data_IF_617276368182
#
_entry.id   IF_617276368182
#
_cell.length_a   1.000
_cell.length_b   1.000
_cell.length_c   1.000
_cell.angle_alpha   90.00
_cell.angle_beta   90.00
_cell.angle_gamma   90.00
#
_symmetry.space_group_name_H-M   'P 1'
#
loop_
_entity.id
_entity.type
_entity.pdbx_description
1 polymer ?
#
# COMPACT_ATOMS: atom_id res chain seq x y z
N UNK A 1 -28.91 -28.33 -36.29
CA UNK A 1 -27.61 -28.26 -35.74
C UNK A 1 -27.83 -28.84 -34.31
N UNK A 2 -27.25 -29.83 -34.58
CA UNK A 2 -27.54 -30.62 -32.68
C UNK A 2 -26.30 -30.50 -32.28
N UNK A 3 -25.70 -29.99 -31.45
CA UNK A 3 -24.55 -30.48 -30.65
C UNK A 3 -23.70 -31.57 -30.22
N UNK A 4 -22.67 -31.85 -31.34
CA UNK A 4 -22.47 -33.78 -31.03
C UNK A 4 -22.16 -33.32 -28.95
N UNK A 5 -22.49 -33.96 -28.53
CA UNK A 5 -22.43 -34.44 -27.08
C UNK A 5 -21.34 -34.89 -27.32
N UNK A 6 -19.80 -34.58 -27.58
CA UNK A 6 -18.85 -35.32 -26.71
C UNK A 6 -19.03 -36.19 -25.35
N UNK A 7 -19.65 -36.91 -25.47
CA UNK A 7 -19.99 -37.18 -23.59
C UNK A 7 -18.85 -37.16 -22.79
N UNK A 8 -18.85 -36.63 -21.72
CA UNK A 8 -18.27 -36.78 -20.50
C UNK A 8 -17.02 -35.29 -20.29
N UNK A 9 -17.21 -34.53 -21.06
CA UNK A 9 -16.88 -33.54 -20.57
C UNK A 9 -17.51 -32.12 -20.55
N UNK A 10 -17.16 -30.94 -19.74
CA UNK A 10 -17.70 -30.03 -19.62
C UNK A 10 -17.95 -28.85 -21.00
N UNK A 11 -19.20 -28.57 -21.11
CA UNK A 11 -20.30 -27.60 -22.21
C UNK A 11 -18.94 -26.73 -22.31
N UNK A 12 -18.98 -26.48 -23.64
CA UNK A 12 -18.06 -25.02 -24.01
C UNK A 12 -18.90 -23.90 -23.60
N UNK A 13 -20.00 -23.89 -23.27
CA UNK A 13 -21.17 -22.24 -22.86
C UNK A 13 -20.71 -22.72 -21.73
N UNK A 14 -20.17 -23.39 -20.37
CA UNK A 14 -20.07 -23.19 -19.05
C UNK A 14 -18.61 -22.79 -19.24
N UNK A 15 -17.60 -23.20 -19.91
CA UNK A 15 -16.31 -23.20 -19.89
C UNK A 15 -15.80 -21.31 -20.23
N UNK A 16 -16.68 -21.03 -21.20
CA UNK A 16 -16.39 -19.58 -21.82
C UNK A 16 -17.11 -18.58 -20.84
N UNK A 17 -18.34 -18.55 -20.07
CA UNK A 17 -18.80 -18.26 -19.15
C UNK A 17 -18.30 -18.43 -18.08
N UNK A 18 -17.02 -18.82 -17.24
CA UNK A 18 -16.36 -19.03 -16.50
C UNK A 18 -15.06 -18.01 -16.57
N UNK A 19 -14.77 -18.43 -17.61
CA UNK A 19 -13.65 -17.09 -18.27
C UNK A 19 -13.69 -15.89 -18.98
N UNK A 20 -15.02 -15.97 -18.98
CA UNK A 20 -15.64 -13.94 -19.06
C UNK A 20 -15.76 -13.61 -17.77
N UNK A 21 -16.62 -14.31 -16.85
CA UNK A 21 -16.35 -13.86 -15.35
C UNK A 21 -15.04 -13.63 -14.72
N UNK A 22 -13.96 -13.89 -14.79
CA UNK A 22 -13.01 -14.17 -14.38
C UNK A 22 -11.96 -13.16 -15.19
N UNK A 23 -11.89 -12.77 -16.25
CA UNK A 23 -11.48 -11.55 -17.24
C UNK A 23 -12.41 -10.31 -16.97
N UNK A 24 -13.56 -10.16 -16.20
CA UNK A 24 -14.45 -8.85 -15.93
C UNK A 24 -13.96 -8.95 -14.39
N UNK A 25 -13.77 -9.97 -13.82
CA UNK A 25 -12.84 -9.27 -12.29
C UNK A 25 -12.06 -8.46 -12.31
N UNK A 26 -10.83 -8.97 -13.28
CA UNK A 26 -9.14 -8.51 -13.57
C UNK A 26 -10.06 -7.05 -14.11
N UNK A 27 -10.85 -7.09 -15.15
CA UNK A 27 -10.79 -6.04 -15.69
C UNK A 27 -11.14 -4.52 -14.41
N UNK A 28 -12.23 -5.12 -13.55
CA UNK A 28 -12.77 -4.50 -12.44
C UNK A 28 -11.57 -4.06 -11.60
N UNK A 29 -10.42 -4.98 -11.22
CA UNK A 29 -9.81 -5.08 -9.97
C UNK A 29 -8.41 -3.80 -10.99
N UNK A 30 -8.71 -4.06 -12.15
CA UNK A 30 -7.33 -2.92 -12.89
C UNK A 30 -7.98 -1.33 -13.09
N UNK A 31 -9.06 -1.02 -13.30
CA UNK A 31 -9.72 0.01 -12.72
C UNK A 31 -9.58 0.17 -11.86
N UNK A 32 -9.74 -0.41 -10.47
CA UNK A 32 -9.71 0.36 -9.29
C UNK A 32 -8.27 0.59 -8.24
N UNK A 33 -7.31 -0.36 -9.39
CA UNK A 33 -6.02 -0.13 -8.95
C UNK A 33 -5.44 1.28 -9.60
N UNK A 34 -6.10 1.97 -11.07
CA UNK A 34 -6.00 2.61 -12.05
C UNK A 34 -6.67 4.33 -11.47
N UNK A 35 -8.11 3.88 -10.76
CA UNK A 35 -8.56 5.04 -10.13
C UNK A 35 -7.81 5.54 -8.86
N UNK A 36 -7.65 4.36 -7.82
CA UNK A 36 -6.97 4.59 -6.55
C UNK A 36 -5.60 5.42 -6.77
N UNK A 37 -4.37 4.75 -8.03
CA UNK A 37 -2.96 5.11 -8.15
C UNK A 37 -3.29 6.71 -9.08
N UNK A 38 -4.22 7.14 -9.43
CA UNK A 38 -4.64 8.45 -10.23
C UNK A 38 -5.21 9.49 -8.94
N UNK A 39 -6.10 9.20 -7.83
CA UNK A 39 -6.34 9.47 -6.92
C UNK A 39 -5.00 9.84 -6.19
N UNK A 40 -4.31 9.18 -5.84
CA UNK A 40 -3.25 9.26 -5.03
C UNK A 40 -2.44 10.14 -5.50
N UNK A 41 -1.70 10.00 -7.30
CA UNK A 41 -1.13 10.89 -7.55
C UNK A 41 -1.67 12.73 -7.56
N UNK A 42 -3.00 12.49 -8.04
CA UNK A 42 -3.69 13.93 -7.49
C UNK A 42 -3.47 14.66 -6.06
N UNK A 43 -3.21 13.70 -5.20
CA UNK A 43 -3.13 14.30 -3.61
C UNK A 43 -1.75 14.84 -3.50
N UNK A 44 -0.55 13.87 -4.17
CA UNK A 44 0.71 14.22 -4.15
C UNK A 44 0.90 15.46 -5.14
N UNK A 45 0.46 15.62 -5.87
CA UNK A 45 0.86 17.28 -6.60
C UNK A 45 0.19 18.17 -5.89
N UNK A 46 -1.08 18.25 -5.09
CA UNK A 46 -1.34 19.53 -4.36
C UNK A 46 -0.58 19.52 -2.79
N UNK A 47 0.24 18.08 -2.61
CA UNK A 47 1.31 18.25 -1.03
C UNK A 47 2.46 17.93 -1.21
N UNK A 48 3.01 18.58 -2.47
CA UNK A 48 4.06 18.19 -3.40
C UNK A 48 5.17 18.39 -1.83
N UNK A 49 5.10 19.17 -0.72
CA UNK A 49 5.93 19.38 0.61
C UNK A 49 5.72 18.38 1.46
N UNK A 50 5.30 17.46 1.85
CA UNK A 50 5.39 16.27 2.82
C UNK A 50 5.87 14.96 2.40
N UNK A 51 5.69 14.99 1.16
CA UNK A 51 5.87 13.00 0.62
C UNK A 51 7.15 12.67 -0.10
N UNK A 52 7.77 11.84 -0.07
CA UNK A 52 9.00 11.01 0.08
C UNK A 52 8.99 10.58 -1.42
N UNK A 53 9.87 10.71 -2.37
CA UNK A 53 9.88 10.79 -4.03
C UNK A 53 9.78 9.62 -4.29
N UNK A 54 10.43 8.61 -3.26
CA UNK A 54 9.83 7.11 -3.27
C UNK A 54 8.34 6.27 -2.96
N UNK A 55 7.39 7.08 -2.47
CA UNK A 55 6.22 7.09 -2.55
C UNK A 55 5.56 7.19 -4.07
N UNK A 56 5.86 7.98 -4.79
CA UNK A 56 5.50 8.48 -5.59
C UNK A 56 6.23 7.87 -7.18
N UNK A 57 6.93 7.19 -6.37
CA UNK A 57 7.64 5.70 -7.93
C UNK A 57 6.37 4.49 -7.75
N UNK A 58 6.61 4.42 -6.16
CA UNK A 58 5.35 2.93 -5.82
C UNK A 58 4.01 3.00 -6.92
N UNK A 59 3.21 4.64 -6.54
CA UNK A 59 2.36 4.92 -7.35
C UNK A 59 2.14 4.89 -9.03
N UNK A 60 3.16 4.85 -9.30
CA UNK A 60 3.20 5.08 -10.95
C UNK A 60 3.73 3.52 -11.14
N UNK A 61 4.04 2.38 -10.51
CA UNK A 61 4.25 1.02 -10.69
C UNK A 61 2.52 0.84 -10.16
N UNK A 62 1.98 1.28 -9.64
CA UNK A 62 0.90 0.49 -9.29
C UNK A 62 -0.33 0.89 -10.58
N UNK A 63 0.25 2.53 -11.26
CA UNK A 63 -0.75 2.31 -12.20
C UNK A 63 -0.52 1.68 -13.20
N UNK A 64 1.08 1.24 -13.73
CA UNK A 64 1.56 0.29 -14.74
C UNK A 64 0.68 -0.89 -14.74
N UNK A 65 0.88 -1.53 -13.97
CA UNK A 65 0.38 -2.46 -13.02
C UNK A 65 -1.21 -2.75 -13.63
N UNK A 66 -1.70 -1.68 -12.72
CA UNK A 66 -3.24 -1.61 -13.45
C UNK A 66 -3.34 -1.34 -14.91
N UNK A 67 -2.45 -1.21 -15.53
CA UNK A 67 -2.95 -0.61 -16.89
C UNK A 67 -3.02 -2.24 -17.75
N UNK A 68 -1.75 -2.52 -17.46
CA UNK A 68 -1.44 -4.28 -18.10
C UNK A 68 -2.26 -5.12 -18.06
N UNK A 69 -3.30 -5.25 -16.42
CA UNK A 69 -4.06 -5.45 -15.99
C UNK A 69 -5.46 -6.22 -17.17
N UNK A 70 -5.95 -4.39 -17.31
CA UNK A 70 -6.60 -3.97 -17.83
C UNK A 70 -6.53 -4.70 -19.24
N UNK A 71 -5.38 -4.59 -20.13
CA UNK A 71 -4.54 -4.90 -21.87
C UNK A 71 -5.25 -6.45 -21.52
N UNK A 72 -4.33 -7.26 -20.46
CA UNK A 72 -4.71 -8.44 -20.22
C UNK A 72 -6.32 -8.59 -20.35
N UNK A 73 -6.83 -8.50 -19.32
CA UNK A 73 -8.57 -8.37 -19.34
C UNK A 73 -9.21 -8.67 -20.77
N UNK A 74 -8.62 -6.92 -21.51
CA UNK A 74 -9.45 -7.00 -22.50
C UNK A 74 -9.26 -8.02 -23.89
N UNK A 75 -8.31 -8.47 -23.67
CA UNK A 75 -8.06 -9.53 -24.49
C UNK A 75 -8.14 -10.91 -24.66
N UNK A 76 -8.46 -11.41 -23.08
CA UNK A 76 -9.22 -12.49 -22.68
C UNK A 76 -10.51 -12.47 -23.36
N UNK A 77 -10.65 -10.98 -22.76
CA UNK A 77 -12.46 -10.87 -22.97
C UNK A 77 -12.83 -10.85 -24.73
N UNK A 78 -11.95 -10.49 -25.33
CA UNK A 78 -12.66 -10.60 -26.99
C UNK A 78 -12.14 -11.97 -27.08
N UNK A 79 -11.15 -12.50 -26.57
CA UNK A 79 -10.69 -13.80 -27.41
C UNK A 79 -11.64 -15.17 -26.89
N UNK A 80 -12.20 -14.93 -25.11
CA UNK A 80 -13.25 -15.93 -25.19
C UNK A 80 -14.64 -15.73 -25.78
N UNK A 81 -15.09 -14.19 -26.35
CA UNK A 81 -16.88 -13.84 -26.62
C UNK A 81 -16.17 -14.10 -27.95
N UNK A 82 -15.20 -13.75 -28.29
CA UNK A 82 -15.69 -13.71 -30.52
C UNK A 82 -14.94 -14.94 -30.77
N UNK A 83 -14.44 -16.00 -29.80
CA UNK A 83 -13.57 -17.24 -30.66
C UNK A 83 -12.66 -16.85 -31.22
N UNK A 84 -11.99 -15.90 -31.06
CA UNK A 84 -10.82 -15.43 -31.94
C UNK A 84 -9.62 -16.15 -31.58
N UNK A 85 -9.64 -17.29 -31.95
CA UNK A 85 -8.33 -18.03 -31.28
C UNK A 85 -6.67 -17.40 -31.66
N UNK A 86 -6.26 -17.01 -32.05
CA UNK A 86 -4.93 -15.37 -32.47
C UNK A 86 -4.73 -15.25 -31.22
N UNK A 87 -6.60 -14.39 -30.74
CA UNK A 87 -6.43 -13.60 -29.39
C UNK A 87 -6.21 -14.27 -27.98
N UNK A 88 -6.78 -15.56 -27.92
CA UNK A 88 -6.32 -16.64 -27.06
C UNK A 88 -5.30 -17.11 -27.15
N UNK A 89 -4.66 -17.04 -27.98
CA UNK A 89 -3.08 -17.65 -27.94
C UNK A 89 -2.36 -16.54 -27.33
N UNK A 90 -2.25 -15.54 -27.53
CA UNK A 90 -1.70 -13.99 -27.43
C UNK A 90 -1.81 -14.04 -25.70
N UNK A 91 -3.11 -13.98 -25.58
CA UNK A 91 -3.53 -14.04 -23.89
C UNK A 91 -2.75 -15.07 -23.46
N UNK A 92 -2.85 -16.65 -24.04
CA UNK A 92 -1.95 -17.41 -23.14
C UNK A 92 -0.75 -16.99 -22.98
N UNK A 93 -0.01 -16.60 -23.83
CA UNK A 93 1.17 -16.36 -24.16
C UNK A 93 2.13 -15.44 -22.99
N UNK A 94 0.85 -14.18 -23.08
CA UNK A 94 1.32 -13.36 -22.51
C UNK A 94 0.92 -13.62 -20.89
N UNK A 95 0.14 -14.63 -20.16
CA UNK A 95 0.12 -15.28 -18.99
C UNK A 95 1.36 -15.92 -18.60
N UNK A 96 1.88 -16.85 -19.73
CA UNK A 96 2.85 -17.61 -19.25
C UNK A 96 4.36 -16.53 -19.19
N UNK A 97 4.32 -15.62 -19.72
CA UNK A 97 5.38 -14.72 -20.18
C UNK A 97 5.56 -13.69 -18.75
N UNK A 98 4.39 -13.23 -17.87
CA UNK A 98 4.39 -12.87 -16.51
C UNK A 98 4.46 -13.81 -15.35
N UNK A 99 3.92 -15.04 -15.17
CA UNK A 99 4.49 -16.23 -14.94
C UNK A 99 5.62 -16.22 -14.52
N UNK A 100 6.68 -16.38 -15.73
CA UNK A 100 8.01 -16.66 -15.66
C UNK A 100 8.71 -15.01 -14.85
N UNK A 101 8.13 -13.85 -15.16
CA UNK A 101 8.56 -12.82 -14.57
C UNK A 101 8.62 -12.95 -13.31
N UNK A 102 7.44 -13.37 -13.00
CA UNK A 102 6.87 -13.29 -11.40
C UNK A 102 8.00 -14.04 -10.62
N UNK A 103 8.14 -15.31 -11.21
CA UNK A 103 8.74 -16.56 -10.90
C UNK A 103 10.24 -16.23 -10.86
N UNK A 104 10.73 -15.51 -11.24
CA UNK A 104 11.67 -15.04 -11.44
C UNK A 104 12.09 -13.73 -10.40
N UNK A 105 11.29 -13.10 -10.31
CA UNK A 105 11.38 -12.07 -8.98
C UNK A 105 11.73 -12.45 -7.80
N UNK A 106 10.34 -13.32 -7.62
CA UNK A 106 10.67 -14.51 -6.50
C UNK A 106 11.56 -15.43 -5.60
N UNK A 107 11.93 -15.67 -6.89
CA UNK A 107 13.39 -16.26 -7.01
C UNK A 107 14.38 -15.66 -6.00
N UNK A 108 15.03 -14.29 -6.78
CA UNK A 108 15.72 -13.57 -6.76
C UNK A 108 15.45 -12.98 -5.14
N UNK A 109 14.45 -12.28 -5.07
CA UNK A 109 13.90 -11.93 -3.89
C UNK A 109 14.47 -13.43 -2.75
N UNK A 110 13.99 -14.32 -2.83
CA UNK A 110 14.38 -15.75 -1.98
C UNK A 110 15.88 -15.81 -1.50
N UNK A 111 16.72 -15.59 -2.76
CA UNK A 111 17.98 -16.06 -2.66
C UNK A 111 18.92 -14.70 -2.12
N UNK A 112 18.71 -13.01 -2.22
CA UNK A 112 19.00 -12.24 -1.51
C UNK A 112 18.57 -12.14 -0.46
N UNK A 113 17.54 -12.82 0.19
CA UNK A 113 16.85 -12.64 1.79
C UNK A 113 18.13 -12.29 2.31
N UNK A 114 19.31 -12.72 2.51
CA UNK A 114 20.52 -12.36 3.31
C UNK A 114 21.20 -11.39 3.26
N UNK A 115 21.47 -10.81 2.03
CA UNK A 115 22.32 -9.92 1.77
C UNK A 115 21.26 -7.97 1.89
N UNK A 116 20.07 -8.69 1.95
CA UNK A 116 18.89 -7.51 2.64
C UNK A 116 18.93 -7.70 3.57
N UNK A 117 19.16 -8.50 4.95
CA UNK A 117 19.61 -8.37 6.09
C UNK A 117 20.42 -7.81 6.41
N UNK A 118 21.78 -8.06 5.93
CA UNK A 118 23.23 -7.02 5.97
C UNK A 118 23.06 -5.57 5.68
N UNK A 119 22.02 -5.63 4.58
CA UNK A 119 21.92 -4.11 4.16
C UNK A 119 21.00 -3.59 5.19
N UNK A 120 20.32 -4.33 5.72
CA UNK A 120 19.24 -3.20 6.14
C UNK A 120 20.39 -3.22 7.91
N UNK A 121 20.90 -3.98 8.39
CA UNK A 121 21.85 -3.86 9.81
C UNK A 121 22.84 -2.73 9.16
N UNK A 122 23.43 -2.85 7.99
CA UNK A 122 24.19 -1.53 8.11
C UNK A 122 23.55 -0.31 7.93
N UNK A 123 22.41 0.19 7.45
CA UNK A 123 21.65 1.38 7.28
C UNK A 123 21.20 1.60 8.39
N UNK A 124 20.95 0.75 9.47
CA UNK A 124 20.31 1.37 11.32
C UNK A 124 21.69 1.76 11.79
N UNK A 125 23.01 0.47 11.55
CA UNK A 125 24.15 1.19 12.21
C UNK A 125 24.17 3.01 11.56
N UNK A 126 24.37 2.64 10.27
CA UNK A 126 24.23 4.26 9.71
C UNK A 126 23.67 5.69 9.99
N UNK A 127 22.22 5.28 10.42
CA UNK A 127 20.97 6.26 11.00
C UNK A 127 21.56 6.26 12.11
N UNK A 128 21.77 5.29 13.25
CA UNK A 128 22.29 5.44 14.56
C UNK A 128 23.40 6.49 14.44
N UNK A 129 24.68 6.20 14.38
CA UNK A 129 25.54 6.59 13.90
C UNK A 129 25.53 8.51 13.55
N UNK A 130 24.72 9.14 13.12
CA UNK A 130 24.17 10.10 11.99
C UNK A 130 23.05 10.74 12.72
N UNK A 131 22.83 10.33 13.77
CA UNK A 131 21.67 10.39 14.82
C UNK A 131 21.71 11.75 15.54
N UNK A 132 23.43 12.29 15.85
CA UNK A 132 23.93 13.20 16.82
C UNK A 132 24.82 14.12 16.24
N UNK A 133 25.20 13.53 14.81
CA UNK A 133 25.54 14.83 13.59
C UNK A 133 24.67 15.54 13.00
N UNK A 134 23.75 15.06 12.59
CA UNK A 134 22.52 15.86 11.65
C UNK A 134 21.64 15.76 12.34
N UNK A 135 20.64 16.57 12.53
CA UNK A 135 19.37 16.47 13.16
C UNK A 135 18.12 16.39 12.08
N UNK A 136 18.64 16.15 10.47
CA UNK A 136 17.88 15.28 10.05
C UNK A 136 17.47 14.43 9.99
N UNK A 137 18.39 13.33 10.69
CA UNK A 137 18.32 12.04 10.84
C UNK A 137 17.35 11.97 12.31
N UNK A 138 17.33 12.98 13.06
CA UNK A 138 16.50 12.97 14.31
C UNK A 138 15.17 11.84 14.37
N UNK A 139 14.37 13.07 13.78
CA UNK A 139 13.22 12.23 13.36
C UNK A 139 12.26 10.91 12.74
N UNK A 140 13.75 10.60 11.97
CA UNK A 140 13.45 8.98 11.32
C UNK A 140 14.21 7.76 12.50
N UNK A 141 15.13 8.17 13.01
CA UNK A 141 15.77 7.12 14.33
C UNK A 141 14.30 7.32 15.36
N UNK A 142 14.13 8.56 15.69
CA UNK A 142 12.83 8.56 17.10
C UNK A 142 11.71 8.02 16.53
N UNK A 143 11.29 8.36 15.11
CA UNK A 143 9.97 7.62 14.71
C UNK A 143 10.14 6.12 14.84
N UNK A 144 10.99 5.68 14.10
CA UNK A 144 11.60 3.77 14.39
C UNK A 144 11.06 3.22 15.31
N UNK A 145 12.07 4.01 16.08
CA UNK A 145 12.30 3.28 17.78
C UNK A 145 11.19 3.47 18.31
N UNK A 146 10.06 4.63 18.25
CA UNK A 146 9.29 4.74 19.26
C UNK A 146 7.71 3.68 18.43
N UNK A 147 7.95 3.42 17.39
CA UNK A 147 7.40 2.26 16.61
C UNK A 147 7.32 0.69 16.93
N UNK A 148 8.51 0.55 17.07
CA UNK A 148 8.56 -0.83 16.87
C UNK A 148 9.22 -0.90 18.55
N UNK A 149 8.98 -0.15 19.35
CA UNK A 149 9.65 -0.12 20.90
C UNK A 149 11.37 -0.89 20.94
N UNK A 150 11.83 -0.65 20.39
CA UNK A 150 13.14 -1.10 20.43
C UNK A 150 14.30 0.40 20.26
N UNK A 151 15.55 -0.25 20.82
CA UNK A 151 17.05 1.11 20.93
C UNK A 151 17.89 0.85 20.93
N UNK A 152 18.64 1.32 20.04
CA UNK A 152 19.93 1.04 19.09
C UNK A 152 19.46 -0.16 17.93
N UNK A 153 20.97 -0.54 17.55
CA UNK A 153 20.65 -1.43 16.69
C UNK A 153 20.86 -2.74 16.80
N UNK A 154 21.50 -3.69 17.44
CA UNK A 154 21.29 -4.64 18.94
C UNK A 154 20.68 -4.62 20.06
N UNK A 155 20.80 -3.60 20.53
CA UNK A 155 20.64 -3.40 22.19
C UNK A 155 21.04 -1.59 22.22
N UNK A 156 20.19 -1.06 23.59
CA UNK A 156 20.60 0.18 23.74
C UNK A 156 21.99 0.24 24.37
N UNK A 157 22.89 -0.52 24.60
CA UNK A 157 24.49 -0.55 24.45
C UNK A 157 25.08 0.15 23.32
N UNK A 158 24.53 0.57 22.44
CA UNK A 158 24.85 0.45 21.10
C UNK A 158 25.41 2.41 20.86
N UNK A 159 24.36 2.79 21.79
CA UNK A 159 24.50 4.70 21.87
C UNK A 159 25.77 4.95 22.55
N UNK A 160 26.38 3.78 23.63
CA UNK A 160 27.51 3.82 24.37
C UNK A 160 28.83 3.68 23.42
N UNK A 161 28.54 3.34 22.11
CA UNK A 161 30.06 2.82 21.62
C UNK A 161 30.65 4.59 20.57
N UNK A 162 29.19 5.53 20.85
CA UNK A 162 30.03 6.32 20.61
C UNK A 162 30.81 7.90 21.28
N UNK A 163 31.17 6.92 22.61
CA UNK A 163 31.69 8.22 23.48
C UNK A 163 33.00 7.26 24.04
N UNK A 164 33.97 7.93 24.84
CA UNK A 164 35.68 7.51 24.96
C UNK A 164 35.30 6.28 25.57
N UNK A 165 36.38 5.61 25.95
CA UNK A 165 36.46 4.40 26.52
C UNK A 165 36.64 4.77 27.97
N UNK A 166 36.25 5.57 28.89
CA UNK A 166 36.08 5.05 30.48
C UNK A 166 35.16 4.76 31.12
N UNK A 167 35.07 3.51 31.37
CA UNK A 167 34.29 3.10 32.80
C UNK A 167 32.56 3.11 32.89
N UNK A 168 32.05 2.66 32.34
CA UNK A 168 30.78 2.14 32.62
C UNK A 168 30.80 0.97 33.02
N UNK A 169 29.79 1.09 34.14
CA UNK A 169 29.34 -0.52 35.08
C UNK A 169 27.66 -1.16 34.64
N UNK A 170 27.65 -2.16 34.70
CA UNK A 170 26.33 -2.40 34.53
C UNK A 170 25.12 -1.92 35.25
N UNK A 171 25.70 -1.51 36.42
CA UNK A 171 24.75 -0.98 37.68
C UNK A 171 23.84 0.65 36.98
N UNK A 172 24.33 1.33 35.89
CA UNK A 172 25.07 2.40 35.72
C UNK A 172 23.34 2.88 34.53
N UNK A 173 22.22 2.04 34.72
CA UNK A 173 21.11 2.32 33.88
C UNK A 173 20.54 3.47 33.92
N UNK A 174 20.38 4.10 35.18
CA UNK A 174 20.07 5.54 35.02
C UNK A 174 21.14 6.51 34.34
N UNK A 175 22.48 6.34 34.59
CA UNK A 175 23.08 7.42 33.63
C UNK A 175 22.83 7.52 32.35
N UNK A 176 23.24 5.97 31.65
CA UNK A 176 22.56 5.75 30.47
C UNK A 176 21.51 5.94 29.69
N UNK A 177 20.26 6.10 30.65
CA UNK A 177 18.88 6.62 30.51
C UNK A 177 19.10 7.97 29.98
N UNK A 178 20.12 9.21 31.08
CA UNK A 178 20.51 10.48 30.08
C UNK A 178 21.14 10.62 28.82
N UNK A 179 22.28 8.99 28.53
CA UNK A 179 22.31 9.44 27.19
C UNK A 179 21.63 9.01 25.73
N UNK A 180 20.77 7.80 26.05
CA UNK A 180 19.83 7.61 24.98
C UNK A 180 18.98 8.48 24.61
N UNK A 181 18.60 8.48 23.34
CA UNK A 181 17.37 9.38 23.00
C UNK A 181 15.81 9.10 23.74
N UNK A 182 15.50 10.04 24.01
CA UNK A 182 13.78 9.90 24.87
C UNK A 182 13.06 9.04 23.47
N UNK A 183 12.96 9.10 22.31
CA UNK A 183 12.36 7.31 21.69
C UNK A 183 12.72 6.61 22.10
N UNK A 184 14.05 6.19 22.86
CA UNK A 184 14.30 4.70 23.58
C UNK A 184 13.56 4.65 24.78
N UNK A 185 12.63 5.74 25.13
CA UNK A 185 11.99 5.39 26.76
C UNK A 185 10.89 5.17 26.24
N UNK A 186 9.87 4.18 27.37
CA UNK A 186 8.51 4.13 27.35
C UNK A 186 7.98 5.61 27.29
N UNK A 187 7.00 6.10 27.04
CA UNK A 187 6.29 7.63 27.74
C UNK A 187 5.01 6.88 28.36
N UNK A 188 4.60 5.68 28.21
CA UNK A 188 3.65 5.56 29.67
C UNK A 188 4.12 5.66 30.81
N UNK A 189 5.48 5.71 31.03
CA UNK A 189 6.17 5.30 32.44
C UNK A 189 6.31 7.30 33.20
N UNK A 190 5.11 7.53 33.56
CA UNK A 190 5.63 8.77 34.18
C UNK A 190 6.46 9.52 35.17
N UNK A 191 7.54 8.60 35.69
CA UNK A 191 8.73 8.96 36.42
C UNK A 191 9.73 8.81 36.15
N UNK A 192 10.51 7.10 35.06
CA UNK A 192 11.63 6.92 34.88
C UNK A 192 11.10 6.71 33.71
N UNK A 193 12.49 6.83 32.80
CA UNK A 193 12.83 6.09 31.58
C UNK A 193 12.74 4.79 31.83
N UNK A 194 12.04 4.13 31.15
CA UNK A 194 12.31 2.50 31.22
C UNK A 194 12.78 2.43 29.51
N UNK A 195 13.92 1.99 29.44
CA UNK A 195 14.83 1.62 28.03
C UNK A 195 14.22 0.52 27.62
N UNK A 196 14.12 0.49 26.15
CA UNK A 196 13.63 -0.89 25.31
C UNK A 196 14.87 -1.34 25.23
N UNK A 197 14.89 -2.56 25.62
CA UNK A 197 16.08 -3.21 25.71
C UNK A 197 16.48 -4.40 24.39
N UNK A 198 15.16 -4.14 23.99
CA UNK A 198 15.33 -4.70 22.32
C UNK A 198 16.27 -4.34 21.30
N UNK A 199 16.89 -4.40 20.70
CA UNK A 199 17.79 -3.76 19.16
C UNK A 199 16.37 -3.50 18.10
N UNK A 200 16.74 -2.92 17.31
CA UNK A 200 15.77 -2.18 16.55
C UNK A 200 16.07 -3.32 15.13
N UNK A 201 17.36 -3.98 14.74
CA UNK A 201 16.92 -4.98 14.04
C UNK A 201 16.46 -6.29 14.22
N UNK A 202 16.69 -6.77 15.07
CA UNK A 202 15.65 -7.80 15.85
C UNK A 202 13.95 -7.75 15.25
N UNK A 203 13.62 -6.79 15.88
CA UNK A 203 11.78 -6.36 15.48
C UNK A 203 11.64 -5.88 13.93
N UNK A 204 12.56 -5.38 13.40
CA UNK A 204 12.69 -5.09 12.33
C UNK A 204 13.24 -6.59 11.18
N UNK A 205 13.55 -6.91 11.83
CA UNK A 205 14.11 -8.54 11.12
C UNK A 205 12.60 -9.15 10.74
N UNK A 206 12.11 -9.40 12.03
CA UNK A 206 10.91 -10.15 12.31
C UNK A 206 9.84 -9.78 11.70
N UNK A 207 9.81 -8.46 11.24
CA UNK A 207 8.65 -7.66 9.88
C UNK A 207 8.72 -8.25 9.17
N UNK A 208 10.20 -7.72 8.51
CA UNK A 208 10.53 -8.18 6.87
C UNK A 208 10.87 -9.68 6.67
N UNK A 209 11.03 -10.56 7.56
CA UNK A 209 10.45 -12.06 7.44
C UNK A 209 9.21 -12.49 7.05
N UNK A 210 8.53 -12.34 8.26
CA UNK A 210 7.00 -12.35 8.48
C UNK A 210 6.44 -11.81 6.74
N UNK A 211 6.79 -10.18 6.56
CA UNK A 211 6.20 -9.78 4.95
C UNK A 211 6.60 -10.41 3.98
N UNK A 212 7.81 -10.83 3.87
CA UNK A 212 8.92 -11.18 3.03
C UNK A 212 8.22 -12.87 2.79
N UNK A 213 7.91 -13.61 3.95
CA UNK A 213 7.07 -15.06 3.83
C UNK A 213 5.70 -14.98 3.53
N UNK A 214 4.97 -13.31 3.55
CA UNK A 214 3.79 -13.26 3.14
C UNK A 214 3.75 -13.17 1.57
N UNK A 215 4.49 -12.25 0.86
CA UNK A 215 4.73 -12.01 -0.20
C UNK A 215 5.04 -12.90 -1.11
N UNK A 216 6.23 -13.95 -0.59
CA UNK A 216 6.94 -15.16 -1.68
C UNK A 216 5.18 -16.27 -1.83
N UNK A 217 4.50 -16.47 -0.32
CA UNK A 217 3.42 -17.19 -0.79
C UNK A 217 2.65 -16.69 -1.64
N UNK A 218 2.36 -15.39 -1.30
CA UNK A 218 1.05 -14.57 -2.65
C UNK A 218 1.27 -14.74 -3.72
N UNK A 219 3.00 -14.40 -4.17
CA UNK A 219 3.39 -14.87 -5.27
C UNK A 219 3.69 -16.11 -6.29
N UNK A 220 3.91 -17.08 -5.13
CA UNK A 220 3.80 -18.58 -5.60
C UNK A 220 1.97 -19.16 -6.37
N UNK A 221 1.04 -18.37 -5.58
CA UNK A 221 -0.39 -18.47 -5.41
C UNK A 221 -0.70 -18.27 -6.64
N UNK A 222 -0.29 -16.41 -6.88
CA UNK A 222 -0.41 -15.67 -8.20
C UNK A 222 0.28 -16.79 -9.58
N UNK A 223 0.81 -17.08 -9.13
CA UNK A 223 1.80 -17.87 -10.66
C UNK A 223 1.01 -19.14 -10.72
N UNK A 224 0.58 -19.81 -9.96
CA UNK A 224 0.20 -21.10 -9.81
C UNK A 224 -1.53 -20.81 -10.56
N UNK A 225 -2.01 -19.88 -10.17
CA UNK A 225 -3.40 -19.14 -10.47
C UNK A 225 -3.18 -18.78 -11.98
N UNK A 226 -1.76 -18.16 -12.52
CA UNK A 226 -1.87 -17.41 -14.22
C UNK A 226 -1.59 -18.94 -14.72
N UNK A 227 -0.78 -19.49 -14.34
CA UNK A 227 -0.62 -21.92 -14.94
C UNK A 227 -2.11 -21.91 -15.28
N UNK A 228 -2.67 -22.12 -14.34
CA UNK A 228 -4.08 -22.50 -14.36
C UNK A 228 -4.97 -21.72 -15.68
N UNK A 229 -4.94 -20.57 -15.51
CA UNK A 229 -5.35 -19.57 -16.71
C UNK A 229 -5.05 -19.49 -17.62
N UNK A 230 -3.50 -19.96 -17.83
CA UNK A 230 -3.11 -20.46 -19.25
C UNK A 230 -3.40 -21.30 -19.83
N UNK A 231 -3.97 -22.75 -18.75
CA UNK A 231 -4.07 -23.95 -19.22
C UNK A 231 -5.26 -23.87 -19.30
N UNK A 232 -6.37 -23.31 -18.54
CA UNK A 232 -8.22 -23.39 -19.13
C UNK A 232 -8.14 -22.66 -20.58
N UNK A 233 -7.78 -21.55 -20.96
CA UNK A 233 -7.48 -21.03 -22.35
C UNK A 233 -6.76 -21.89 -22.84
N UNK A 234 -5.84 -22.43 -22.95
CA UNK A 234 -4.88 -23.61 -23.95
C UNK A 234 -6.13 -24.61 -23.93
N UNK A 235 -6.74 -25.35 -23.14
CA UNK A 235 -7.53 -25.98 -23.30
C UNK A 235 -9.21 -25.66 -23.96
N UNK A 236 -9.66 -24.64 -23.98
CA UNK A 236 -10.52 -23.78 -24.86
C UNK A 236 -10.05 -23.60 -25.89
N UNK A 237 -9.32 -23.13 -26.20
CA UNK A 237 -8.55 -23.29 -27.80
C UNK A 237 -8.39 -24.59 -28.24
N UNK A 238 -7.63 -25.89 -27.89
CA UNK A 238 -7.67 -27.07 -28.32
C UNK A 238 -9.09 -27.39 -28.78
N UNK A 239 -10.26 -27.07 -27.97
CA UNK A 239 -11.56 -27.50 -27.69
C UNK A 239 -12.38 -26.52 -29.33
N UNK A 240 -11.87 -25.08 -29.35
CA UNK A 240 -12.26 -24.51 -30.56
C UNK A 240 -11.92 -25.24 -31.47
N UNK A 241 -10.35 -25.48 -32.09
CA UNK A 241 -9.98 -26.24 -32.97
C UNK A 241 -10.65 -27.27 -33.20
N UNK A 242 -10.85 -28.22 -32.58
CA UNK A 242 -11.71 -29.25 -32.68
C UNK A 242 -12.92 -29.16 -33.18
N UNK A 243 -13.71 -28.59 -32.47
CA UNK A 243 -15.01 -28.35 -33.31
C UNK A 243 -15.05 -27.67 -34.57
N UNK A 244 -13.94 -26.74 -34.61
CA UNK A 244 -14.02 -26.05 -36.49
C UNK A 244 -12.97 -27.36 -37.72
N UNK A 245 -12.49 -28.36 -36.88
CA UNK A 245 -12.03 -29.11 -37.91
C UNK A 245 -13.35 -30.38 -38.05
N UNK A 246 -14.21 -30.44 -37.13
CA UNK A 246 -15.54 -31.46 -37.21
C UNK A 246 -16.62 -30.73 -37.92
N UNK A 247 -16.68 -29.35 -38.28
CA UNK A 247 -17.18 -28.61 -39.09
C UNK A 247 -16.72 -28.50 -40.45
N UNK A 248 -15.82 -28.92 -40.79
CA UNK A 248 -15.00 -28.64 -42.26
C UNK A 248 -14.91 -29.87 -42.76
N UNK A 249 -14.74 -30.98 -41.83
CA UNK A 249 -15.03 -32.55 -42.16
C UNK A 249 -16.41 -32.84 -42.52
N UNK A 250 -17.54 -31.83 -42.17
CA UNK A 250 -19.09 -32.11 -42.20
C UNK A 250 -19.18 -31.46 -43.75
N UNK A 251 -18.71 -30.44 -43.58
CA UNK A 251 -19.11 -29.71 -45.09
C UNK A 251 -18.50 -29.76 -46.43
N UNK A 252 -17.54 -31.11 -46.31
CA UNK A 252 -16.53 -31.50 -47.49
C UNK A 252 -17.40 -32.92 -47.08
N UNK A 253 -17.61 -33.90 -46.29
CA UNK A 253 -18.46 -34.59 -46.74
C UNK A 253 -20.19 -34.82 -47.28
N UNK A 254 -20.71 -33.18 -46.71
CA UNK A 254 -22.20 -32.79 -47.28
C UNK A 254 -21.66 -32.49 -49.20
N UNK A 255 -20.83 -31.99 -49.22
CA UNK A 255 -20.42 -31.63 -50.63
C UNK A 255 -19.86 -32.89 -52.14
N UNK A 256 -18.98 -34.26 -51.10
CA UNK A 256 -18.54 -35.17 -51.63
C UNK A 256 -19.83 -36.07 -52.24
N UNK A 257 -20.47 -36.25 -50.99
CA UNK A 257 -21.62 -37.65 -51.16
C UNK A 257 -22.87 -37.08 -50.18
N UNK A 258 -23.70 -36.43 -50.65
CA UNK A 258 -25.13 -35.86 -50.21
C UNK A 258 -25.61 -37.30 -50.03
N UNK A 259 -25.59 -38.07 -50.13
CA UNK A 259 -26.28 -39.81 -49.78
C UNK A 259 -25.29 -40.08 -48.24
N UNK A 260 -24.26 -40.02 -47.92
CA UNK A 260 -23.28 -40.17 -46.84
C UNK A 260 -23.56 -39.40 -45.68
N UNK A 261 -23.72 -38.04 -46.38
CA UNK A 261 -24.00 -36.90 -45.24
C UNK A 261 -25.41 -37.13 -44.94
N UNK A 262 -26.48 -37.58 -45.90
CA UNK A 262 -27.79 -37.44 -45.30
C UNK A 262 -28.31 -38.95 -44.29
N UNK A 263 -27.41 -40.03 -44.92
CA UNK A 263 -27.04 -41.35 -43.99
C UNK A 263 -26.42 -40.78 -42.31
N UNK A 264 -25.48 -39.76 -42.30
CA UNK A 264 -24.59 -39.75 -40.89
C UNK A 264 -25.95 -38.64 -40.40
N UNK A 265 -26.62 -37.92 -41.07
CA UNK A 265 -28.01 -36.87 -40.29
C UNK A 265 -29.25 -37.65 -40.13
N UNK A 266 -29.06 -39.37 -40.88
CA UNK A 266 -30.50 -39.95 -40.71
C UNK A 266 -29.76 -41.39 -39.15
N UNK A 267 -28.57 -41.32 -38.77
CA UNK A 267 -27.82 -41.57 -38.07
C UNK A 267 -27.88 -40.87 -36.46
N UNK A 268 -28.60 -39.71 -36.88
CA UNK A 268 -29.02 -38.87 -35.50
C UNK A 268 -29.90 -40.26 -34.24
N UNK A 269 -30.50 -40.08 -33.64
CA UNK A 269 -31.01 -40.81 -32.95
C UNK A 269 -32.46 -40.50 -33.57
N UNK A 270 -33.27 -41.56 -33.80
CA UNK A 270 -34.83 -41.27 -34.29
C UNK A 270 -34.97 -40.47 -33.25
N UNK A 271 -36.38 -39.30 -33.58
CA UNK A 271 -37.09 -38.45 -32.49
C UNK A 271 -37.91 -39.37 -31.11
N UNK A 272 -37.64 -40.85 -31.49
CA UNK A 272 -37.78 -41.60 -30.21
C UNK A 272 -36.57 -42.45 -29.33
N UNK A 273 -35.54 -42.25 -30.45
CA UNK A 273 -33.97 -42.67 -29.69
C UNK A 273 -33.58 -44.39 -30.17
N UNK A 274 -32.46 -44.84 -29.99
CA UNK A 274 -32.53 -46.39 -29.86
C UNK A 274 -32.62 -46.69 -28.57
N UNK A 275 -32.45 -48.24 -28.69
CA UNK A 275 -32.40 -48.72 -27.25
C UNK A 275 -31.12 -48.60 -26.79
N UNK A 276 -31.03 -48.50 -25.51
CA UNK A 276 -30.05 -48.30 -24.57
C UNK A 276 -28.86 -49.45 -24.86
N UNK A 277 -27.82 -49.40 -25.86
CA UNK A 277 -26.63 -50.01 -25.53
C UNK A 277 -25.96 -50.00 -24.09
N UNK A 278 -25.51 -51.29 -23.75
CA UNK A 278 -25.08 -51.15 -22.19
C UNK A 278 -23.72 -50.66 -22.16
N UNK A 279 -23.28 -49.85 -22.69
CA UNK A 279 -21.95 -48.92 -22.38
C UNK A 279 -22.20 -48.18 -21.10
N UNK A 280 -21.94 -48.75 -19.86
CA UNK A 280 -21.61 -48.29 -18.56
C UNK A 280 -20.67 -47.59 -18.84
N UNK A 281 -20.30 -46.21 -19.60
CA UNK A 281 -19.01 -45.25 -19.53
C UNK A 281 -19.36 -44.33 -17.58
N UNK A 282 -18.78 -44.91 -17.23
CA UNK A 282 -18.39 -43.92 -15.95
C UNK A 282 -18.17 -42.48 -16.34
N UNK A 283 -19.04 -41.63 -16.11
CA UNK A 283 -18.98 -40.47 -16.25
C UNK A 283 -17.81 -39.82 -15.14
N UNK A 284 -16.81 -39.33 -16.13
CA UNK A 284 -16.03 -38.27 -14.86
C UNK A 284 -16.82 -37.73 -13.99
N UNK A 285 -16.84 -38.06 -12.71
CA UNK A 285 -17.68 -37.33 -11.78
C UNK A 285 -17.53 -35.77 -11.76
N UNK A 286 -18.49 -35.43 -12.39
CA UNK A 286 -18.59 -33.78 -12.69
C UNK A 286 -18.43 -33.52 -11.27
N UNK A 287 -17.75 -32.82 -10.22
CA UNK A 287 -18.09 -32.71 -8.55
C UNK A 287 -18.56 -31.49 -8.75
N UNK A 288 -19.16 -30.46 -9.71
CA UNK A 288 -19.79 -29.25 -9.54
C UNK A 288 -20.37 -29.09 -10.81
N UNK A 289 -21.94 -28.77 -10.89
CA UNK A 289 -22.60 -28.35 -12.23
C UNK A 289 -21.98 -26.59 -12.41
N UNK A 290 -22.23 -26.35 -13.34
CA UNK A 290 -22.09 -25.35 -14.02
C UNK A 290 -23.20 -23.80 -12.83
N UNK A 291 -23.75 -24.03 -12.54
CA UNK A 291 -24.65 -23.23 -11.99
C UNK A 291 -24.21 -23.19 -10.72
N UNK A 292 -23.27 -24.67 -9.91
CA UNK A 292 -23.46 -24.36 -8.48
C UNK A 292 -21.76 -23.09 -8.38
N UNK A 293 -21.09 -23.38 -9.44
CA UNK A 293 -20.07 -22.49 -9.91
C UNK A 293 -20.55 -20.92 -9.30
N UNK A 294 -21.22 -20.87 -10.39
CA UNK A 294 -21.81 -19.20 -10.11
C UNK A 294 -22.38 -18.90 -9.07
N UNK A 295 -23.27 -19.83 -8.23
CA UNK A 295 -23.93 -19.51 -7.27
C UNK A 295 -22.44 -19.21 -5.87
N UNK A 296 -21.67 -20.67 -5.94
CA UNK A 296 -20.13 -20.11 -4.92
C UNK A 296 -19.17 -18.84 -5.44
N UNK A 297 -19.36 -18.78 -6.55
CA UNK A 297 -18.80 -17.10 -7.01
C UNK A 297 -19.52 -16.15 -6.56
N UNK A 298 -21.17 -16.50 -7.10
CA UNK A 298 -21.95 -15.14 -6.08
C UNK A 298 -22.16 -15.17 -4.54
N UNK A 299 -21.93 -15.54 -3.72
CA UNK A 299 -21.94 -16.09 -2.69
C UNK A 299 -20.34 -15.37 -2.18
N UNK A 300 -18.75 -15.70 -2.39
CA UNK A 300 -17.75 -15.48 -2.11
C UNK A 300 -17.92 -14.23 -2.50
N UNK A 301 -18.30 -13.24 -3.35
CA UNK A 301 -18.31 -12.16 -3.82
C UNK A 301 -19.16 -11.02 -2.68
N UNK A 302 -20.15 -11.43 -2.42
CA UNK A 302 -21.48 -11.21 -1.49
C UNK A 302 -20.97 -11.14 -0.06
N UNK A 303 -20.00 -12.54 0.07
CA UNK A 303 -19.64 -12.57 1.72
C UNK A 303 -18.30 -10.99 1.69
N UNK A 304 -17.38 -11.09 0.18
CA UNK A 304 -16.12 -9.99 0.53
C UNK A 304 -17.29 -8.79 0.46
N UNK A 305 -18.00 -8.18 -0.30
CA UNK A 305 -18.83 -7.33 0.38
C UNK A 305 -19.36 -7.11 1.77
N UNK A 306 -19.92 -7.91 1.83
CA UNK A 306 -20.19 -7.50 3.49
C UNK A 306 -19.01 -7.86 4.84
N UNK A 307 -18.06 -8.35 4.48
CA UNK A 307 -17.06 -7.83 5.04
C UNK A 307 -16.05 -6.64 4.80
N UNK A 308 -16.62 -6.11 3.91
CA UNK A 308 -15.81 -4.83 3.63
C UNK A 308 -16.85 -3.67 3.97
N UNK A 309 -18.30 -4.26 4.13
CA UNK A 309 -18.98 -2.71 4.36
C UNK A 309 -19.17 -3.15 5.83
N UNK A 310 -18.79 -4.20 6.81
CA UNK A 310 -18.61 -4.03 7.82
C UNK A 310 -17.39 -3.43 8.10
N UNK A 311 -16.01 -3.46 7.99
CA UNK A 311 -14.81 -2.80 7.52
C UNK A 311 -15.17 -1.06 7.78
N UNK A 312 -15.85 -0.69 6.60
CA UNK A 312 -16.34 0.90 6.79
C UNK A 312 -17.04 0.84 7.50
N UNK A 313 -18.08 0.54 8.10
CA UNK A 313 -18.89 1.03 9.43
C UNK A 313 -17.38 1.29 10.59
N UNK A 314 -17.09 0.65 10.45
CA UNK A 314 -16.10 0.61 11.54
C UNK A 314 -14.45 1.51 11.77
N UNK A 315 -14.59 1.95 10.21
CA UNK A 315 -13.66 3.16 9.92
C UNK A 315 -14.07 4.15 10.17
N UNK A 316 -15.24 4.25 9.85
CA UNK A 316 -15.93 5.32 9.79
C UNK A 316 -16.23 5.77 11.20
N UNK A 317 -16.61 4.50 12.55
CA UNK A 317 -17.15 5.08 13.58
C UNK A 317 -15.66 5.63 14.07
N UNK A 318 -14.56 4.89 14.04
CA UNK A 318 -12.74 5.74 14.44
C UNK A 318 -12.72 6.99 13.80
N UNK A 319 -12.90 6.85 12.63
CA UNK A 319 -12.79 8.65 12.14
C UNK A 319 -13.68 9.74 13.21
N UNK A 320 -15.35 9.50 13.29
CA UNK A 320 -16.14 10.18 13.64
C UNK A 320 -15.59 10.27 15.50
N UNK A 321 -14.79 9.24 15.90
CA UNK A 321 -14.52 10.03 17.25
C UNK A 321 -12.75 10.60 17.55
N UNK A 322 -12.21 10.10 16.38
CA UNK A 322 -10.91 11.02 16.41
C UNK A 322 -11.01 11.92 15.34
N UNK A 323 -12.35 12.73 15.04
CA UNK A 323 -12.86 14.02 14.78
C UNK A 323 -13.31 14.80 15.63
N UNK A 324 -14.09 13.81 16.75
CA UNK A 324 -14.40 14.93 17.84
C UNK A 324 -13.12 15.01 18.85
N UNK A 325 -12.47 13.70 19.58
CA UNK A 325 -11.31 13.93 19.69
C UNK A 325 -10.26 15.31 19.74
N UNK A 326 -10.31 15.27 17.85
CA UNK A 326 -9.49 16.85 17.54
C UNK A 326 -10.25 18.28 17.60
N UNK A 327 -11.40 17.97 18.16
CA UNK A 327 -12.71 19.07 18.04
C UNK A 327 -12.71 19.21 19.37
N UNK A 328 -11.75 18.48 19.90
CA UNK A 328 -11.93 19.05 21.77
C UNK A 328 -10.45 19.74 21.92
N UNK A 329 -9.80 18.67 21.34
CA UNK A 329 -7.85 19.27 21.62
C UNK A 329 -7.59 20.56 21.28
N UNK A 330 -8.30 20.74 19.74
CA UNK A 330 -7.42 21.78 18.96
C UNK A 330 -7.58 23.33 19.42
N UNK A 331 -9.12 23.76 20.25
CA UNK A 331 -9.26 24.85 20.94
C UNK A 331 -8.18 25.02 22.17
N UNK A 332 -7.80 23.83 23.06
CA UNK A 332 -7.11 23.75 24.13
C UNK A 332 -5.55 23.88 23.78
N UNK A 333 -5.29 23.39 22.46
CA UNK A 333 -4.04 23.78 21.49
C UNK A 333 -3.74 25.33 21.54
N UNK A 334 -4.91 25.65 20.57
CA UNK A 334 -4.87 26.94 20.04
C UNK A 334 -4.87 27.69 21.19
N UNK A 335 -5.14 27.87 22.43
CA UNK A 335 -4.98 28.28 23.73
C UNK A 335 -3.83 28.25 24.19
N UNK A 336 -3.25 27.03 24.52
CA UNK A 336 -2.02 27.03 24.61
C UNK A 336 -0.84 27.91 23.50
N UNK A 337 -1.09 27.44 22.65
CA UNK A 337 0.34 28.56 21.81
C UNK A 337 -0.32 29.93 21.94
N UNK A 338 -1.29 30.53 21.70
CA UNK A 338 -1.48 32.27 21.71
C UNK A 338 -0.60 32.38 23.40
N UNK A 339 -1.51 31.43 24.40
CA UNK A 339 -0.79 31.51 25.50
C UNK A 339 0.81 31.52 26.26
N UNK A 340 1.72 30.75 24.86
CA UNK A 340 3.27 30.71 24.86
C UNK A 340 3.45 31.72 24.00
N UNK A 341 2.94 32.04 23.09
CA UNK A 341 3.08 33.49 22.25
C UNK A 341 3.12 34.35 22.98
N UNK A 342 2.38 34.90 23.98
CA UNK A 342 2.00 36.20 24.52
C UNK A 342 2.97 36.11 25.88
N UNK A 343 3.83 35.02 26.51
CA UNK A 343 4.13 35.08 27.24
C UNK A 343 5.92 35.53 26.63
N UNK A 344 6.05 34.96 25.65
CA UNK A 344 7.55 35.08 24.62
C UNK A 344 7.51 36.89 24.42
N UNK A 345 6.29 37.44 24.15
CA UNK A 345 6.04 38.93 23.72
C UNK A 345 6.55 39.56 25.21
N UNK A 346 5.99 38.91 26.48
CA UNK A 346 6.33 39.53 27.82
C UNK A 346 7.70 39.66 27.83
N UNK A 347 8.74 38.74 27.59
CA UNK A 347 10.09 38.28 27.71
C UNK A 347 10.73 39.09 26.75
N UNK A 348 10.44 39.53 25.40
CA UNK A 348 11.07 40.49 24.40
C UNK A 348 10.86 42.24 24.77
N UNK A 349 9.65 42.41 25.49
CA UNK A 349 9.95 44.18 26.62
C UNK A 349 10.51 43.99 27.20
N UNK A 350 10.62 42.82 28.52
CA UNK A 350 11.35 42.67 29.67
C UNK A 350 13.03 42.88 29.72
N UNK A 351 12.95 42.36 28.93
CA UNK A 351 14.51 42.25 28.18
C UNK A 351 14.99 43.65 27.59
N UNK A 352 13.90 43.92 26.08
CA UNK A 352 14.25 45.27 25.88
C UNK A 352 14.41 46.68 27.20
N UNK A 353 13.70 46.42 28.52
CA UNK A 353 13.50 47.40 29.54
C UNK A 353 14.63 46.92 30.27
N UNK A 354 15.61 45.93 30.59
CA UNK A 354 16.64 45.92 30.84
C UNK A 354 17.75 46.35 30.20
N UNK A 355 17.60 46.36 28.99
CA UNK A 355 18.54 45.92 27.82
C UNK A 355 18.77 48.06 27.97
N UNK A 356 17.59 48.95 28.06
CA UNK A 356 17.64 50.44 27.69
C UNK A 356 16.94 51.19 29.14
N UNK A 357 17.28 50.45 30.21
CA UNK A 357 17.18 51.43 31.30
C UNK A 357 18.33 52.23 31.81
N UNK A 358 19.65 52.29 31.16
CA UNK A 358 20.18 53.63 31.25
C UNK A 358 20.30 54.36 30.18
N UNK A 359 19.25 54.28 29.15
CA UNK A 359 19.28 55.40 28.52
C UNK A 359 18.15 56.43 28.46
N UNK A 360 18.93 57.52 28.55
CA UNK A 360 17.92 58.88 29.47
C UNK A 360 16.92 58.66 28.05
N UNK A 361 15.45 59.22 28.50
CA UNK A 361 14.32 59.14 27.69
C UNK A 361 13.75 58.22 27.07
N UNK A 362 13.89 56.77 27.25
CA UNK A 362 13.46 55.89 26.30
C UNK A 362 12.73 55.11 27.69
N UNK A 363 10.96 55.21 26.54
CA UNK A 363 10.02 54.59 27.44
C UNK A 363 10.02 53.44 26.43
N UNK A 364 9.87 52.11 27.23
CA UNK A 364 9.55 50.65 26.37
C UNK A 364 8.31 50.85 25.51
N UNK A 365 7.94 50.53 24.35
CA UNK A 365 7.12 50.57 23.45
C UNK A 365 6.17 51.96 22.84
N UNK A 366 7.48 53.09 23.26
CA UNK A 366 7.16 53.96 22.44
C UNK A 366 8.89 54.40 21.74
N UNK A 367 8.27 55.65 20.46
CA UNK A 367 9.54 56.41 19.64
C UNK A 367 9.74 57.40 21.07
N UNK A 368 10.84 57.46 21.70
CA UNK A 368 11.02 58.54 22.37
C UNK A 368 10.32 59.77 22.85
N UNK A 369 9.40 58.78 23.46
CA UNK A 369 8.15 59.23 24.45
C UNK A 369 6.63 59.54 22.95
N UNK A 370 6.86 59.29 21.91
CA UNK A 370 5.65 58.91 20.89
C UNK A 370 4.90 57.46 21.10
N UNK A 371 4.06 57.06 20.95
CA UNK A 371 3.76 55.88 20.56
C UNK A 371 3.56 55.42 18.85
N UNK A 372 4.27 54.22 18.78
CA UNK A 372 4.92 53.90 17.07
C UNK A 372 3.26 53.78 16.78
N UNK A 373 2.28 53.46 16.74
CA UNK A 373 1.18 53.61 16.58
C UNK A 373 -0.11 54.43 16.72
N UNK A 374 -0.17 55.61 15.86
CA UNK A 374 -0.87 56.61 16.21
C UNK A 374 -2.65 56.14 15.92
N UNK A 375 -2.90 55.50 15.12
CA UNK A 375 -4.15 55.11 14.48
C UNK A 375 -4.58 54.15 15.02
N UNK A 376 -4.07 53.34 15.79
CA UNK A 376 -4.53 51.94 16.33
C UNK A 376 -4.96 52.35 17.61
N UNK A 377 -6.49 51.54 18.06
CA UNK A 377 -6.71 51.47 19.66
C UNK A 377 -5.95 50.69 20.61
N UNK A 378 -6.09 51.61 21.49
CA UNK A 378 -4.83 51.41 22.45
C UNK A 378 -5.14 49.91 23.38
N UNK A 379 -6.19 49.58 22.72
CA UNK A 379 -7.04 47.99 23.65
C UNK A 379 -6.62 46.66 22.41
N UNK A 380 -6.29 47.12 20.95
CA UNK A 380 -5.82 46.39 20.53
C UNK A 380 -4.42 46.29 20.50
N UNK A 381 -4.36 45.08 20.15
CA UNK A 381 -2.18 44.13 20.27
C UNK A 381 -2.41 44.18 19.04
N UNK A 382 -0.83 44.57 18.59
CA UNK A 382 -0.59 44.79 17.40
C UNK A 382 0.69 43.68 17.71
N UNK A 383 0.17 42.86 16.33
CA UNK A 383 1.19 41.87 16.44
C UNK A 383 2.46 41.97 15.57
N UNK A 384 3.70 41.87 16.36
CA UNK A 384 4.97 41.90 16.03
C UNK A 384 5.05 40.98 14.77
N UNK A 385 5.77 41.99 14.20
CA UNK A 385 6.44 41.06 12.79
C UNK A 385 7.62 39.56 13.17
N UNK A 386 7.97 38.72 12.59
CA UNK A 386 8.55 37.54 12.93
C UNK A 386 10.07 38.06 13.14
N UNK A 387 10.66 38.92 12.84
CA UNK A 387 12.26 39.40 13.32
C UNK A 387 11.70 40.21 14.62
N UNK A 388 10.53 40.60 14.86
CA UNK A 388 10.29 41.57 16.53
C UNK A 388 10.28 40.09 17.39
N UNK A 389 9.21 38.96 16.82
CA UNK A 389 9.02 38.09 17.72
C UNK A 389 10.09 37.14 18.44
N UNK A 390 11.17 37.25 17.61
CA UNK A 390 12.61 36.48 17.68
C UNK A 390 13.71 37.52 17.97
N UNK A 391 13.62 38.84 18.32
CA UNK A 391 14.15 39.92 18.13
C UNK A 391 15.99 39.39 19.35
N UNK A 392 15.44 38.54 20.37
CA UNK A 392 16.29 38.42 20.96
C UNK A 392 17.05 36.87 21.04
N UNK A 393 16.83 36.29 19.84
CA UNK A 393 17.47 34.78 19.68
C UNK A 393 18.24 34.71 18.92
N UNK A 394 19.27 33.96 19.09
CA UNK A 394 20.31 33.31 17.64
C UNK A 394 20.26 33.56 16.62
N UNK A 395 20.39 34.02 15.10
CA UNK A 395 20.07 33.82 14.01
C UNK A 395 19.86 32.27 13.52
N UNK A 396 20.55 31.45 14.10
CA UNK A 396 20.36 29.88 13.71
C UNK A 396 19.25 29.24 13.95
N UNK A 397 18.65 29.89 15.30
CA UNK A 397 17.91 29.24 15.70
C UNK A 397 15.86 30.41 15.52
N UNK A 398 15.93 30.63 14.89
CA UNK A 398 15.12 31.89 14.15
C UNK A 398 15.04 31.57 12.68
N UNK A 399 16.46 31.36 12.20
CA UNK A 399 15.89 30.63 10.69
C UNK A 399 15.51 28.99 10.26
N UNK A 400 15.56 28.33 11.43
CA UNK A 400 15.27 26.92 11.79
C UNK A 400 13.67 26.78 11.31
N UNK A 401 13.34 28.03 11.90
CA UNK A 401 11.88 27.91 12.38
C UNK A 401 11.21 29.49 11.33
N UNK A 402 11.92 29.83 10.49
CA UNK A 402 11.11 30.69 9.24
C UNK A 402 10.16 30.31 8.21
N UNK A 403 9.42 28.91 8.49
CA UNK A 403 8.26 28.52 8.07
C UNK A 403 7.28 27.90 8.60
N UNK A 404 7.24 28.54 10.35
CA UNK A 404 6.49 28.67 11.44
C UNK A 404 5.26 30.06 11.17
N UNK A 405 4.47 29.75 10.56
CA UNK A 405 2.91 31.12 10.77
C UNK A 405 3.22 31.30 12.40
N UNK A 406 3.60 32.71 13.01
CA UNK A 406 3.03 33.08 14.22
C UNK A 406 1.87 33.13 14.70
N UNK A 407 0.62 33.61 13.41
CA UNK A 407 -0.48 33.95 13.51
C UNK A 407 -0.83 33.55 11.58
N UNK A 408 -2.04 32.89 11.13
CA UNK A 408 -3.09 32.77 9.92
C UNK A 408 -3.14 31.26 9.32
#
# INVERSE_FOLDING_TARGET
>A
MQELKLSGGWSKKWIKIFFCMICTTLCYLGVLLLTIGSVSRMQYEQLDVLMDIRMYRLVLFLMLVGTLCLVLAFIGFIGSWRENRPALYTFCLLLIVFSLMEGTVAFIGYTQRYNMEIEMETKLWFSVNQYPVDISWQPYVDSYQMQLRCCGVHNYTDWLTALPPEDYTQDDKDLIAQLVPLSCCDLADTTQCTIYEAGCHSKLYDIFYDTGNTVLTNTLTAVLLQLCGAGFAFFLVRKLRLFALIDEELFHTEKRNPFAYSKMQNDLPPKGGYQNIPFKRIPAKTYFKGWQMIAGYAGISTAGLFLYWLNVKENHRNDIEMRSAKNVIYPLLLAERDREYLKQLRRNRDEEAELMKNVEGWEVGTWYGEPVFKTIPKDKLVEPTFQEFYAHTDYKHMAKRSDIKLMN
#
